data_IF_564455390670
#
_entry.id   IF_564455390670
#
_cell.length_a   1.000
_cell.length_b   1.000
_cell.length_c   1.000
_cell.angle_alpha   90.00
_cell.angle_beta   90.00
_cell.angle_gamma   90.00
#
_symmetry.space_group_name_H-M   'P 1'
#
loop_
_entity.id
_entity.type
_entity.pdbx_description
1 polymer ?
#
# COMPACT_ATOMS: atom_id res chain seq x y z
N UNK A 1 -3.89 27.51 -12.06
CA UNK A 1 -2.89 27.24 -11.50
C UNK A 1 -1.81 27.39 -13.10
N UNK A 2 -2.15 27.09 -14.12
CA UNK A 2 -0.74 26.74 -15.26
C UNK A 2 -0.98 28.10 -15.65
N UNK A 3 -1.61 29.58 -15.74
CA UNK A 3 -0.69 30.42 -16.26
C UNK A 3 -0.36 31.28 -15.15
N UNK A 4 0.20 31.21 -13.89
CA UNK A 4 0.96 31.62 -12.93
C UNK A 4 2.18 31.14 -12.70
N UNK A 5 3.62 32.12 -12.93
CA UNK A 5 4.63 31.87 -12.50
C UNK A 5 5.11 31.19 -11.01
N UNK A 6 6.01 29.72 -11.26
CA UNK A 6 5.95 28.64 -10.24
C UNK A 6 6.28 29.79 -8.79
N UNK A 7 6.99 30.98 -8.66
CA UNK A 7 6.74 32.19 -7.56
C UNK A 7 5.92 32.41 -7.07
N UNK A 8 4.79 32.46 -8.17
CA UNK A 8 3.03 33.39 -7.46
C UNK A 8 2.32 32.19 -7.30
N UNK A 9 2.71 30.79 -7.18
CA UNK A 9 1.81 29.98 -6.54
C UNK A 9 1.79 29.43 -5.33
N UNK A 10 0.94 29.12 -4.45
CA UNK A 10 0.56 29.19 -3.09
C UNK A 10 0.92 27.55 -2.85
N UNK A 11 2.67 27.36 -3.32
CA UNK A 11 2.86 25.88 -3.37
C UNK A 11 4.04 25.80 -3.26
N UNK A 12 4.60 25.57 -1.85
CA UNK A 12 6.44 24.73 -2.17
C UNK A 12 6.38 23.50 -2.06
N UNK A 13 7.52 23.45 -2.47
CA UNK A 13 8.30 22.12 -2.27
C UNK A 13 9.67 22.12 -1.51
N UNK A 14 9.68 20.60 -0.77
CA UNK A 14 10.57 20.20 -0.53
C UNK A 14 11.32 19.24 -1.11
N UNK A 15 12.29 19.35 -1.41
CA UNK A 15 13.14 18.22 -2.49
C UNK A 15 13.67 17.27 -1.47
N UNK A 16 13.93 15.85 -2.49
CA UNK A 16 14.60 14.67 -1.73
C UNK A 16 15.83 15.09 -1.18
N UNK A 17 17.02 15.89 -1.66
CA UNK A 17 17.90 16.42 -0.91
C UNK A 17 18.16 17.48 -0.10
N UNK A 18 17.10 17.82 0.15
CA UNK A 18 16.40 18.99 0.84
C UNK A 18 16.83 20.34 0.73
N UNK A 19 17.84 20.61 -0.47
CA UNK A 19 18.29 21.64 -0.95
C UNK A 19 18.03 23.00 -0.05
N UNK A 20 18.91 22.64 0.95
CA UNK A 20 19.32 24.09 2.13
C UNK A 20 20.47 24.52 1.63
N UNK A 21 20.27 25.68 1.49
CA UNK A 21 21.54 26.95 1.04
C UNK A 21 22.87 26.69 2.34
N UNK A 22 23.66 25.83 1.49
CA UNK A 22 24.98 25.40 2.52
C UNK A 22 25.94 26.72 3.34
N UNK A 23 25.81 28.04 2.38
CA UNK A 23 26.49 29.08 2.75
C UNK A 23 25.53 29.72 3.96
N UNK A 24 24.05 29.69 4.00
CA UNK A 24 23.17 30.10 5.23
C UNK A 24 23.41 29.52 6.26
N UNK A 25 22.79 30.52 7.64
CA UNK A 25 22.73 29.69 9.07
C UNK A 25 21.15 28.98 8.64
N UNK A 26 20.51 27.94 9.95
CA UNK A 26 19.18 27.85 9.74
C UNK A 26 18.13 28.73 9.74
N UNK A 27 18.33 29.98 10.40
CA UNK A 27 17.49 31.14 10.31
C UNK A 27 17.51 31.95 8.73
N UNK A 28 18.87 31.95 8.60
CA UNK A 28 18.45 32.44 6.73
C UNK A 28 17.91 31.44 6.17
N UNK A 29 18.24 30.24 6.03
CA UNK A 29 16.99 29.30 4.99
C UNK A 29 15.81 29.35 5.14
N UNK A 30 15.26 29.31 6.52
CA UNK A 30 13.64 29.59 6.73
C UNK A 30 13.72 31.03 6.15
N UNK A 31 13.82 32.18 6.80
CA UNK A 31 13.69 33.62 6.31
C UNK A 31 13.85 33.70 4.89
N UNK A 32 14.25 32.91 4.21
CA UNK A 32 14.74 33.55 2.82
C UNK A 32 13.56 33.90 1.72
N UNK A 33 12.42 33.48 1.93
CA UNK A 33 11.22 33.02 1.14
C UNK A 33 10.83 34.47 1.47
N UNK A 34 10.39 34.78 2.80
CA UNK A 34 9.89 36.27 3.53
C UNK A 34 10.86 37.32 3.09
N UNK A 35 12.05 36.95 2.97
CA UNK A 35 13.28 38.09 2.29
C UNK A 35 13.21 38.77 1.38
N UNK A 36 12.91 37.59 0.64
CA UNK A 36 12.58 37.74 -1.20
C UNK A 36 11.18 38.67 -1.14
N UNK A 37 10.23 38.35 -0.92
CA UNK A 37 8.86 39.37 -0.66
C UNK A 37 9.38 40.47 0.33
N UNK A 38 10.07 40.78 0.72
CA UNK A 38 10.55 42.10 1.71
C UNK A 38 10.01 42.38 2.36
N UNK A 39 9.36 41.72 3.22
CA UNK A 39 9.29 41.64 4.95
C UNK A 39 9.70 42.23 5.33
N UNK A 40 9.64 43.27 6.26
CA UNK A 40 10.38 43.39 7.59
C UNK A 40 11.40 42.88 8.52
N UNK A 41 12.46 43.27 8.59
CA UNK A 41 13.66 41.99 9.77
C UNK A 41 12.93 41.16 10.71
N UNK A 42 11.83 42.29 11.43
CA UNK A 42 11.34 42.40 13.13
C UNK A 42 10.21 40.96 12.66
N UNK A 43 9.31 40.92 12.05
CA UNK A 43 8.54 39.87 11.16
C UNK A 43 9.41 38.95 10.71
N UNK A 44 9.79 39.10 10.17
CA UNK A 44 11.07 37.35 9.63
C UNK A 44 11.27 36.62 10.93
N UNK A 45 11.97 37.58 11.65
CA UNK A 45 12.18 37.16 13.00
C UNK A 45 11.57 36.26 14.14
N UNK A 46 10.01 36.84 13.84
CA UNK A 46 8.84 36.01 14.65
C UNK A 46 8.90 34.59 14.09
N UNK A 47 8.48 35.17 12.42
CA UNK A 47 8.22 33.91 12.10
C UNK A 47 8.92 32.90 11.82
N UNK A 48 10.37 32.85 12.04
CA UNK A 48 10.77 32.03 11.64
C UNK A 48 11.43 31.28 13.22
N UNK A 49 11.23 32.15 14.41
CA UNK A 49 11.18 31.04 15.80
C UNK A 49 9.75 30.65 15.81
N UNK A 50 8.86 31.25 15.80
CA UNK A 50 7.43 30.21 15.34
C UNK A 50 7.37 29.06 14.60
N UNK A 51 8.62 28.93 13.43
CA UNK A 51 8.79 27.94 12.68
C UNK A 51 9.69 26.98 13.18
N UNK A 52 10.90 27.21 14.12
CA UNK A 52 11.50 26.72 14.67
C UNK A 52 10.60 25.72 15.70
N UNK A 53 10.06 26.65 16.85
CA UNK A 53 9.16 25.83 17.39
C UNK A 53 8.60 24.72 17.12
N UNK A 54 7.90 24.97 15.85
CA UNK A 54 6.87 23.81 14.99
C UNK A 54 7.41 22.71 14.45
N UNK A 55 8.75 23.08 14.32
CA UNK A 55 9.39 21.76 14.04
C UNK A 55 10.43 21.52 15.18
N UNK A 56 10.67 21.89 16.78
CA UNK A 56 11.30 21.57 17.64
C UNK A 56 12.77 21.75 17.24
N UNK A 57 13.25 22.93 16.79
CA UNK A 57 14.24 23.37 16.42
C UNK A 57 14.81 24.60 17.20
N UNK A 58 14.41 24.75 18.33
CA UNK A 58 15.05 25.66 19.08
C UNK A 58 16.53 25.80 19.59
N UNK A 59 16.98 26.94 19.42
CA UNK A 59 18.12 27.19 19.33
C UNK A 59 18.95 26.68 18.42
N UNK A 60 18.30 26.23 17.26
CA UNK A 60 19.52 26.02 16.45
C UNK A 60 19.33 27.16 14.89
N UNK A 61 19.35 28.35 15.47
CA UNK A 61 19.24 29.20 14.29
C UNK A 61 20.52 29.91 13.88
N UNK A 62 21.49 29.92 14.85
CA UNK A 62 22.74 30.37 14.06
C UNK A 62 23.21 29.02 12.99
N UNK A 63 23.02 27.67 13.43
CA UNK A 63 23.86 26.31 13.30
C UNK A 63 23.25 26.43 11.30
N UNK A 64 24.65 26.09 11.13
CA UNK A 64 25.15 25.24 9.29
C UNK A 64 24.54 24.14 9.14
N UNK A 65 24.05 24.25 8.02
CA UNK A 65 23.62 22.81 7.60
C UNK A 65 24.56 21.47 7.40
N UNK A 66 25.80 22.02 7.74
CA UNK A 66 26.42 20.93 8.07
C UNK A 66 27.29 20.56 9.28
N UNK A 67 25.99 21.23 10.11
CA UNK A 67 26.38 20.94 11.82
C UNK A 67 25.43 20.15 12.21
N UNK A 68 24.00 19.87 10.88
CA UNK A 68 22.70 19.03 10.97
C UNK A 68 22.54 18.00 10.57
N UNK A 69 21.98 16.65 11.70
CA UNK A 69 21.89 15.40 11.16
C UNK A 69 20.76 15.14 9.59
N UNK A 70 20.61 14.41 9.52
CA UNK A 70 20.06 14.48 8.28
C UNK A 70 18.22 14.49 8.49
N UNK A 71 17.35 14.45 9.69
CA UNK A 71 16.10 14.46 9.76
C UNK A 71 16.31 16.56 10.30
N UNK A 72 17.71 16.83 11.12
CA UNK A 72 17.28 17.97 11.16
C UNK A 72 17.37 19.19 10.33
N UNK A 73 18.40 18.61 9.09
CA UNK A 73 18.06 19.69 7.59
C UNK A 73 16.74 19.32 6.87
N UNK A 74 16.27 17.96 7.14
CA UNK A 74 14.59 17.88 6.71
C UNK A 74 13.26 19.00 7.35
N UNK A 75 13.49 18.91 8.92
CA UNK A 75 12.49 19.78 9.30
C UNK A 75 12.90 21.34 9.25
N UNK A 76 14.18 21.42 8.88
CA UNK A 76 14.81 22.95 8.22
C UNK A 76 14.13 23.28 6.91
N UNK A 77 14.48 22.10 6.19
CA UNK A 77 13.49 22.28 4.85
C UNK A 77 12.14 22.49 4.90
N UNK A 78 11.77 21.88 5.67
CA UNK A 78 9.79 22.06 6.07
C UNK A 78 9.46 23.72 6.60
N UNK A 79 9.97 23.50 7.23
CA UNK A 79 10.22 24.94 8.11
C UNK A 79 9.89 26.15 7.13
N UNK A 80 11.05 25.90 6.52
CA UNK A 80 11.33 27.07 4.96
C UNK A 80 10.62 26.76 3.88
N UNK A 81 9.56 25.68 4.00
CA UNK A 81 8.72 25.59 3.29
C UNK A 81 7.27 26.39 3.27
N UNK A 82 7.36 25.78 4.72
CA UNK A 82 5.78 26.52 5.37
C UNK A 82 5.60 27.92 6.17
N UNK A 83 7.20 28.37 5.92
CA UNK A 83 7.15 29.87 6.77
C UNK A 83 6.40 30.94 5.81
N UNK A 84 6.06 30.55 4.25
CA UNK A 84 5.64 31.38 3.15
C UNK A 84 3.76 31.15 3.31
N UNK A 85 3.35 30.14 4.43
CA UNK A 85 1.97 30.02 4.77
C UNK A 85 1.26 29.24 3.35
N UNK A 86 2.03 28.59 2.28
CA UNK A 86 1.29 27.62 1.55
C UNK A 86 -0.13 26.89 1.60
N UNK A 87 -0.22 27.09 0.60
CA UNK A 87 -1.79 26.04 0.61
C UNK A 87 -1.54 24.32 0.29
N UNK A 88 -0.33 24.21 -0.72
CA UNK A 88 -0.49 22.80 -1.14
C UNK A 88 1.39 22.81 -0.31
N UNK A 89 1.81 21.85 0.27
CA UNK A 89 3.01 21.36 0.60
C UNK A 89 3.75 20.22 -0.28
N UNK A 90 4.30 20.32 -1.65
CA UNK A 90 4.32 19.09 -2.11
C UNK A 90 6.07 18.21 -1.52
N UNK A 91 6.24 17.26 -1.17
CA UNK A 91 7.25 16.31 -0.68
C UNK A 91 7.54 15.64 -1.53
N UNK A 92 8.57 15.51 -2.08
CA UNK A 92 9.91 14.79 -3.15
C UNK A 92 10.54 13.61 -2.36
N UNK A 93 10.09 12.57 -2.10
CA UNK A 93 10.84 11.59 -1.45
C UNK A 93 11.70 11.78 -0.20
N UNK A 94 10.73 12.97 0.95
CA UNK A 94 11.35 13.29 1.74
C UNK A 94 12.08 12.56 3.12
N UNK A 95 11.81 11.30 3.41
CA UNK A 95 12.68 10.30 3.82
C UNK A 95 13.42 9.41 3.47
N UNK A 96 13.11 9.39 1.92
CA UNK A 96 14.43 8.35 1.50
C UNK A 96 16.15 8.51 2.29
N UNK A 97 16.60 9.52 2.26
CA UNK A 97 18.04 9.42 2.80
C UNK A 97 17.89 9.52 4.15
N UNK A 98 16.51 8.73 4.78
CA UNK A 98 16.53 8.79 6.16
C UNK A 98 17.28 7.36 7.04
N UNK A 99 17.67 6.46 7.93
CA UNK A 99 17.57 5.13 8.37
C UNK A 99 16.25 4.58 8.51
N UNK A 100 15.81 3.25 9.10
CA UNK A 100 14.37 3.14 9.36
C UNK A 100 13.71 3.44 10.59
N UNK A 101 14.53 3.69 11.29
CA UNK A 101 14.15 4.11 12.81
C UNK A 101 13.81 5.64 12.55
N UNK A 102 14.82 6.34 11.82
CA UNK A 102 14.52 7.88 12.03
C UNK A 102 13.15 8.29 10.89
N UNK A 103 13.40 7.41 9.90
CA UNK A 103 12.30 7.66 8.95
C UNK A 103 10.92 7.36 9.43
N UNK A 104 10.30 6.10 10.56
CA UNK A 104 9.55 6.29 10.87
C UNK A 104 8.89 7.53 12.18
N UNK A 105 10.12 7.45 13.01
CA UNK A 105 9.63 8.80 13.61
C UNK A 105 9.50 9.66 13.20
N UNK A 106 9.53 10.48 12.27
CA UNK A 106 9.45 11.32 10.95
C UNK A 106 8.25 11.25 10.17
N UNK A 107 7.79 10.04 10.05
CA UNK A 107 6.11 9.59 9.22
C UNK A 107 5.93 9.71 10.37
N UNK A 108 5.52 9.69 11.50
CA UNK A 108 4.85 10.13 12.54
C UNK A 108 4.56 11.86 12.73
N UNK A 109 5.79 12.33 12.76
CA UNK A 109 5.81 13.68 13.24
C UNK A 109 5.32 14.54 11.98
N UNK A 110 5.45 14.14 10.23
CA UNK A 110 4.82 14.71 9.06
C UNK A 110 3.48 14.38 9.42
N UNK A 111 2.98 13.62 10.03
CA UNK A 111 1.54 13.58 9.84
C UNK A 111 0.41 14.09 10.55
N UNK A 112 1.41 14.69 12.07
CA UNK A 112 0.71 15.39 13.42
C UNK A 112 1.06 16.70 12.46
N UNK A 113 2.28 17.42 12.22
CA UNK A 113 2.30 18.40 11.40
C UNK A 113 1.32 18.78 10.23
N UNK A 114 0.64 18.22 9.75
CA UNK A 114 -0.35 18.21 8.68
C UNK A 114 -1.33 18.97 9.19
N UNK A 115 -1.98 17.63 10.11
CA UNK A 115 -3.18 17.55 11.27
C UNK A 115 -3.32 19.08 11.39
N UNK A 116 -2.10 19.22 12.16
CA UNK A 116 -1.80 20.87 13.34
C UNK A 116 -2.25 21.84 12.29
N UNK A 117 -1.55 21.84 10.97
CA UNK A 117 -1.52 22.84 10.20
C UNK A 117 -2.47 23.10 9.02
N UNK A 118 -3.61 21.89 8.97
CA UNK A 118 -4.83 21.64 7.94
C UNK A 118 -4.59 22.22 6.61
N UNK A 119 -3.30 22.23 6.20
CA UNK A 119 -3.16 22.28 4.57
C UNK A 119 -2.79 20.81 3.79
N UNK A 120 -2.96 20.56 2.45
CA UNK A 120 -2.84 19.56 1.96
C UNK A 120 -0.77 19.12 1.56
N UNK A 121 -1.19 18.37 2.27
CA UNK A 121 0.59 17.49 1.48
C UNK A 121 -0.12 16.75 0.64
N UNK A 122 0.85 16.45 -0.64
CA UNK A 122 1.35 16.03 -1.41
C UNK A 122 2.73 15.34 -1.24
N UNK A 123 2.31 13.97 -0.82
CA UNK A 123 4.06 13.13 -0.97
C UNK A 123 4.12 12.61 -1.83
N UNK A 124 5.02 12.33 -2.52
CA UNK A 124 5.69 11.67 -3.29
C UNK A 124 6.30 10.68 -3.09
N UNK A 125 6.74 9.59 -3.13
CA UNK A 125 7.22 8.15 -2.43
C UNK A 125 7.05 6.56 -3.17
N UNK A 126 8.27 6.09 -3.58
CA UNK A 126 8.77 5.03 -4.26
C UNK A 126 8.43 3.52 -3.16
N UNK A 127 8.00 4.09 -1.23
CA UNK A 127 8.02 3.32 -0.29
C UNK A 127 6.42 3.16 -0.01
N UNK A 128 6.08 1.67 -0.13
CA UNK A 128 4.83 1.68 0.15
C UNK A 128 4.50 1.43 1.16
N UNK A 129 4.69 1.50 2.21
CA UNK A 129 4.13 1.67 3.69
C UNK A 129 4.12 3.12 4.10
N UNK A 130 5.11 4.10 3.41
CA UNK A 130 5.22 5.32 3.64
C UNK A 130 3.65 5.67 2.79
N UNK A 131 3.02 5.61 1.61
CA UNK A 131 1.62 5.63 1.08
C UNK A 131 0.62 5.44 2.04
N UNK A 132 0.78 4.06 2.84
CA UNK A 132 -0.58 3.51 3.17
C UNK A 132 -0.43 4.34 4.62
N UNK A 133 0.52 4.40 5.21
CA UNK A 133 0.78 5.02 6.59
C UNK A 133 0.57 6.04 6.80
N UNK A 134 0.47 7.05 5.67
CA UNK A 134 0.66 8.81 6.26
C UNK A 134 -0.47 9.47 5.03
N UNK A 135 -1.16 8.63 4.06
CA UNK A 135 -1.81 9.30 3.39
C UNK A 135 -3.25 9.14 3.69
N UNK A 136 -4.04 10.19 3.14
CA UNK A 136 -5.80 9.51 3.58
C UNK A 136 -6.14 9.54 1.97
N UNK A 137 -5.74 9.38 0.77
CA UNK A 137 -5.29 9.11 -0.60
C UNK A 137 -4.53 8.91 -0.85
N UNK A 138 -4.52 7.55 -1.87
CA UNK A 138 -3.57 7.65 -2.63
C UNK A 138 -3.75 7.43 -4.44
N UNK A 139 -2.41 8.03 -5.27
CA UNK A 139 -2.77 7.49 -6.57
C UNK A 139 -1.27 6.53 -6.88
N UNK A 140 -1.86 5.83 -7.38
CA UNK A 140 -0.94 4.69 -7.75
C UNK A 140 -0.72 4.99 -9.61
N UNK A 141 0.40 5.43 -9.88
CA UNK A 141 1.00 5.31 -11.02
C UNK A 141 1.80 4.32 -12.08
N UNK A 142 1.22 4.67 -13.12
CA UNK A 142 2.34 3.75 -14.14
C UNK A 142 2.71 4.00 -15.41
N UNK A 143 4.07 4.28 -16.10
CA UNK A 143 3.93 4.44 -17.15
C UNK A 143 3.51 6.20 -17.27
N UNK A 144 3.35 7.39 -16.49
CA UNK A 144 2.87 8.40 -16.36
C UNK A 144 1.50 8.51 -16.89
N UNK A 145 1.04 7.34 -16.10
CA UNK A 145 -0.77 7.52 -16.11
C UNK A 145 -0.76 6.67 -14.54
N UNK A 146 -2.07 7.34 -14.08
CA UNK A 146 -3.28 6.92 -13.45
C UNK A 146 -3.53 5.86 -13.03
N UNK A 147 -3.37 4.78 -12.51
CA UNK A 147 -3.49 3.38 -12.63
C UNK A 147 -5.11 3.06 -11.73
N UNK A 148 -5.40 3.64 -10.49
CA UNK A 148 -6.41 4.08 -9.56
C UNK A 148 -5.44 4.88 -8.79
N UNK A 149 -6.44 5.40 -8.29
CA UNK A 149 -7.02 6.72 -7.19
C UNK A 149 -7.93 6.09 -5.96
N UNK A 150 -7.54 5.81 -4.56
CA UNK A 150 -8.62 5.59 -3.68
C UNK A 150 -7.97 5.96 -2.07
N UNK A 151 -8.85 5.56 -1.37
CA UNK A 151 -7.86 5.01 0.53
C UNK A 151 -6.97 4.02 0.63
N UNK A 152 -6.32 4.22 1.06
CA UNK A 152 -5.56 3.21 1.45
C UNK A 152 -6.09 1.60 1.56
N UNK A 153 -7.19 1.24 2.31
CA UNK A 153 -7.94 0.96 2.32
C UNK A 153 -8.24 0.06 0.46
N UNK A 154 -8.75 1.12 -0.39
CA UNK A 154 -9.44 1.12 -1.63
C UNK A 154 -8.08 0.22 -2.21
N UNK A 155 -6.66 0.96 -2.24
CA UNK A 155 -5.91 0.42 -2.74
C UNK A 155 -5.09 -1.18 -2.35
N UNK A 156 -5.38 -1.11 -1.69
CA UNK A 156 -4.72 -2.44 -1.02
C UNK A 156 -5.62 -3.42 -0.69
N UNK A 157 -7.13 -3.51 -0.23
CA UNK A 157 -7.69 -4.49 -0.36
C UNK A 157 -8.97 -4.73 -1.83
N UNK A 158 -8.74 -3.25 -2.29
CA UNK A 158 -9.87 -3.38 -3.73
C UNK A 158 -9.23 -2.71 -5.08
N UNK A 159 -7.90 -3.77 -5.32
CA UNK A 159 -7.21 -3.18 -6.19
C UNK A 159 -7.84 -3.24 -7.82
N UNK A 160 -8.01 -2.28 -8.82
CA UNK A 160 -8.70 -2.50 -9.69
C UNK A 160 -7.76 -3.18 -11.17
N UNK A 161 -6.12 -3.07 -11.12
CA UNK A 161 -5.74 -3.97 -11.83
C UNK A 161 -4.38 -4.99 -11.07
N UNK A 162 -3.98 -6.01 -11.66
CA UNK A 162 -2.71 -6.95 -11.49
C UNK A 162 -1.81 -5.87 -10.98
N UNK A 163 -1.64 -5.20 -11.59
CA UNK A 163 -0.81 -4.07 -11.30
C UNK A 163 -0.41 -3.39 -10.09
N UNK A 164 -1.89 -3.04 -9.80
CA UNK A 164 -1.76 -2.50 -8.43
C UNK A 164 -1.65 -3.80 -7.23
N UNK A 165 -2.49 -4.36 -7.38
CA UNK A 165 -2.05 -5.70 -6.41
C UNK A 165 -0.81 -5.99 -6.22
N UNK A 166 0.01 -6.04 -6.86
CA UNK A 166 1.48 -7.35 -6.81
C UNK A 166 2.07 -5.41 -6.70
N UNK A 167 2.42 -3.90 -6.93
CA UNK A 167 2.91 -3.18 -6.67
C UNK A 167 2.59 -2.18 -5.34
N UNK A 168 1.40 -2.69 -4.83
CA UNK A 168 1.09 -2.23 -3.42
C UNK A 168 0.93 -3.26 -2.45
N UNK A 169 2.05 -4.32 -2.06
CA UNK A 169 2.04 -4.84 -1.16
C UNK A 169 2.23 -6.62 -1.80
N UNK A 170 2.04 -7.69 -1.33
CA UNK A 170 2.49 -8.75 -2.25
C UNK A 170 1.08 -9.53 -2.61
N UNK A 171 -0.17 -9.02 -3.31
CA UNK A 171 -0.37 -10.08 -3.82
C UNK A 171 -0.20 -11.29 -4.90
N UNK A 172 -1.00 -12.47 -5.03
CA UNK A 172 -0.89 -13.41 -5.68
C UNK A 172 -1.58 -13.19 -6.92
N UNK A 173 -1.40 -13.62 -8.10
CA UNK A 173 -2.42 -13.36 -9.40
C UNK A 173 -2.34 -14.31 -10.38
N UNK A 174 -3.69 -15.00 -9.77
CA UNK A 174 -4.45 -16.42 -10.54
C UNK A 174 -5.05 -16.24 -11.64
N UNK A 175 -4.61 -16.68 -12.50
CA UNK A 175 -6.14 -16.72 -13.84
C UNK A 175 -6.32 -18.15 -14.25
N UNK A 176 -8.01 -17.58 -13.96
CA UNK A 176 -9.03 -19.07 -14.26
C UNK A 176 -10.19 -18.74 -15.64
N UNK A 177 -11.22 -19.34 -14.94
CA UNK A 177 -12.56 -19.38 -16.06
C UNK A 177 -13.50 -19.11 -15.60
N UNK A 178 -14.50 -18.45 -15.36
CA UNK A 178 -15.00 -17.82 -14.42
C UNK A 178 -16.36 -19.33 -15.19
N UNK A 179 -17.04 -20.40 -14.42
CA UNK A 179 -17.20 -21.48 -14.52
C UNK A 179 -18.84 -21.99 -14.62
N UNK A 180 -19.41 -20.84 -13.41
CA UNK A 180 -20.79 -20.36 -13.09
C UNK A 180 -20.80 -19.59 -11.95
N UNK A 181 -22.17 -18.49 -12.27
CA UNK A 181 -22.36 -17.49 -11.07
C UNK A 181 -23.24 -17.86 -10.70
N UNK A 182 -23.48 -17.87 -8.60
CA UNK A 182 -24.34 -18.38 -8.14
C UNK A 182 -24.74 -17.16 -7.16
N UNK A 183 -25.62 -16.16 -7.56
CA UNK A 183 -25.72 -15.25 -6.81
C UNK A 183 -24.79 -13.95 -6.61
N UNK A 184 -24.17 -13.55 -5.09
CA UNK A 184 -22.56 -12.96 -5.27
C UNK A 184 -21.58 -13.77 -5.16
N UNK A 185 -21.32 -14.92 -5.33
CA UNK A 185 -20.65 -15.75 -5.62
C UNK A 185 -19.86 -16.15 -6.87
N UNK A 186 -18.77 -16.15 -7.66
CA UNK A 186 -18.44 -17.11 -8.98
C UNK A 186 -17.82 -18.12 -8.45
N UNK A 187 -17.85 -19.56 -9.12
CA UNK A 187 -16.83 -20.25 -9.19
C UNK A 187 -15.86 -20.16 -10.43
N UNK A 188 -14.96 -20.11 -10.01
CA UNK A 188 -13.71 -19.94 -11.12
C UNK A 188 -12.59 -21.34 -10.61
N UNK A 189 -12.68 -21.59 -12.04
CA UNK A 189 -11.77 -22.79 -12.49
C UNK A 189 -10.21 -22.32 -12.67
N UNK A 190 -9.57 -23.19 -11.71
CA UNK A 190 -7.91 -22.32 -12.28
C UNK A 190 -7.02 -23.87 -12.15
N UNK A 191 -6.57 -24.22 -13.43
CA UNK A 191 -6.04 -25.49 -13.13
C UNK A 191 -6.86 -26.07 -13.45
N UNK A 192 -6.82 -27.52 -12.50
CA UNK A 192 -8.11 -28.29 -12.24
C UNK A 192 -8.99 -27.91 -11.19
N UNK A 193 -8.56 -27.28 -9.89
CA UNK A 193 -9.51 -26.60 -9.20
C UNK A 193 -10.22 -25.69 -9.34
N UNK A 194 -11.20 -25.66 -8.36
CA UNK A 194 -12.44 -24.56 -8.16
C UNK A 194 -12.26 -24.08 -6.64
N UNK A 195 -12.11 -22.85 -6.88
CA UNK A 195 -12.50 -21.77 -6.01
C UNK A 195 -13.84 -20.89 -6.06
N UNK A 196 -14.52 -20.24 -5.14
CA UNK A 196 -14.88 -19.16 -4.58
C UNK A 196 -14.75 -18.05 -4.66
N UNK A 197 -15.37 -17.62 -5.46
CA UNK A 197 -15.02 -15.85 -5.17
C UNK A 197 -16.21 -15.02 -5.21
N UNK A 198 -16.05 -14.27 -3.96
CA UNK A 198 -17.01 -13.36 -3.47
C UNK A 198 -17.43 -12.13 -4.28
N UNK A 199 -18.40 -11.83 -5.46
CA UNK A 199 -18.48 -10.51 -6.27
C UNK A 199 -18.59 -9.15 -5.61
N UNK A 200 -17.68 -8.48 -5.65
CA UNK A 200 -18.49 -7.34 -5.06
C UNK A 200 -20.14 -6.89 -5.96
N UNK A 201 -20.69 -6.54 -5.39
CA UNK A 201 -21.67 -5.28 -5.27
C UNK A 201 -21.41 -4.02 -5.35
N UNK A 202 -20.93 -3.41 -6.53
CA UNK A 202 -20.95 -1.99 -6.51
C UNK A 202 -22.13 -1.52 -5.55
N UNK A 203 -21.86 -0.70 -4.28
CA UNK A 203 -22.57 -0.08 -3.57
C UNK A 203 -22.11 1.43 -3.49
N UNK A 204 -21.86 1.98 -4.54
CA UNK A 204 -20.95 3.54 -5.12
C UNK A 204 -20.92 4.08 -6.38
N UNK A 205 -22.23 4.40 -6.78
CA UNK A 205 -22.45 5.18 -7.77
C UNK A 205 -21.26 5.30 -9.01
N UNK A 206 -21.06 3.92 -9.47
CA UNK A 206 -21.34 3.91 -11.25
C UNK A 206 -21.42 2.79 -12.01
N UNK A 207 -22.39 3.47 -12.72
CA UNK A 207 -23.40 2.71 -13.60
C UNK A 207 -23.17 1.66 -14.41
N UNK A 208 -21.83 0.89 -14.47
CA UNK A 208 -21.32 -0.12 -14.99
C UNK A 208 -21.55 -1.70 -14.00
N UNK A 209 -22.33 -2.28 -13.76
CA UNK A 209 -22.72 -3.60 -13.11
C UNK A 209 -21.67 -4.50 -14.25
N UNK A 210 -20.41 -4.46 -13.42
CA UNK A 210 -19.53 -5.98 -13.96
C UNK A 210 -20.72 -6.84 -13.59
N UNK A 211 -21.32 -7.50 -15.35
CA UNK A 211 -21.90 -8.35 -15.20
C UNK A 211 -20.67 -9.58 -15.65
N UNK A 212 -20.16 -10.52 -14.86
CA UNK A 212 -19.42 -11.48 -15.30
C UNK A 212 -20.38 -12.52 -15.37
N UNK A 213 -19.80 -13.32 -16.90
CA UNK A 213 -20.22 -14.45 -17.67
C UNK A 213 -19.28 -15.67 -17.54
N UNK A 214 -20.31 -16.62 -17.42
CA UNK A 214 -19.52 -18.30 -16.97
C UNK A 214 -19.10 -18.68 -18.24
N UNK A 215 -18.17 -18.71 -18.64
CA UNK A 215 -16.53 -18.79 -19.75
C UNK A 215 -15.68 -17.91 -19.69
N UNK A 216 -15.92 -17.12 -18.94
CA UNK A 216 -15.36 -15.43 -19.16
C UNK A 216 -13.66 -16.18 -18.39
N UNK A 217 -12.81 -15.78 -19.13
CA UNK A 217 -11.39 -15.40 -18.56
C UNK A 217 -11.59 -14.52 -17.53
N UNK A 218 -10.98 -14.79 -16.24
CA UNK A 218 -10.99 -14.34 -15.18
C UNK A 218 -8.85 -13.98 -14.72
N UNK A 219 -8.80 -12.72 -13.79
CA UNK A 219 -7.68 -12.65 -13.27
C UNK A 219 -8.20 -12.29 -11.72
N UNK A 220 -7.24 -12.89 -10.82
CA UNK A 220 -7.51 -12.78 -9.31
C UNK A 220 -6.49 -12.54 -8.94
N UNK A 221 -7.04 -11.44 -7.71
CA UNK A 221 -5.67 -11.14 -6.71
C UNK A 221 -6.02 -11.30 -5.54
N UNK A 222 -4.81 -12.23 -4.80
CA UNK A 222 -4.98 -12.69 -3.69
C UNK A 222 -3.68 -12.33 -2.52
N UNK A 223 -4.04 -11.82 -1.68
CA UNK A 223 -2.71 -11.32 -0.71
C UNK A 223 -2.00 -12.57 -0.11
N UNK A 224 -0.89 -12.73 -0.17
CA UNK A 224 0.01 -13.27 0.13
C UNK A 224 -0.34 -13.66 1.83
N UNK A 225 -0.86 -12.83 2.68
CA UNK A 225 -1.24 -12.88 3.96
C UNK A 225 -2.76 -13.60 4.41
N UNK A 226 -3.78 -14.11 3.12
CA UNK A 226 -4.97 -14.49 3.10
C UNK A 226 -4.80 -15.95 2.76
N UNK A 227 -3.39 -16.09 1.80
CA UNK A 227 -3.54 -17.69 1.60
C UNK A 227 -3.39 -18.45 3.00
N UNK A 228 -4.23 -19.45 3.18
CA UNK A 228 -4.17 -20.78 4.62
C UNK A 228 -3.39 -21.62 3.34
N UNK A 229 -2.54 -22.74 4.68
CA UNK A 229 -2.19 -24.12 3.78
C UNK A 229 -2.62 -24.58 4.79
N UNK A 230 -2.65 -26.39 4.51
CA UNK A 230 -2.96 -27.13 5.36
C UNK A 230 -2.28 -28.46 4.60
N UNK A 231 -1.85 -29.20 5.44
CA UNK A 231 -1.50 -30.60 4.84
C UNK A 231 -2.07 -31.47 4.21
N UNK A 232 -2.00 -31.89 2.99
CA UNK A 232 -3.11 -32.95 2.28
C UNK A 232 -2.76 -33.70 2.82
N UNK A 233 -3.91 -34.12 3.62
CA UNK A 233 -4.03 -35.80 4.42
C UNK A 233 -4.56 -36.57 3.10
N UNK A 234 -3.32 -37.68 3.09
CA UNK A 234 -2.99 -38.81 2.20
C UNK A 234 -4.95 -38.92 2.08
N UNK A 235 -5.28 -38.51 0.47
CA UNK A 235 -6.04 -38.59 0.11
C UNK A 235 -6.33 -40.32 -0.81
N UNK A 236 -6.26 -41.57 -0.26
CA UNK A 236 -6.60 -42.69 -0.65
C UNK A 236 -7.43 -42.72 -1.77
N UNK A 237 -7.09 -42.83 -2.82
CA UNK A 237 -7.80 -43.00 -4.40
C UNK A 237 -8.73 -43.92 -3.94
N UNK A 238 -9.84 -43.16 -3.71
CA UNK A 238 -11.27 -44.31 -3.19
C UNK A 238 -12.37 -43.01 -3.99
N UNK A 239 -12.40 -43.26 -5.21
CA UNK A 239 -13.71 -42.69 -5.92
C UNK A 239 -14.95 -42.71 -5.28
N UNK A 240 -15.52 -42.00 -4.70
CA UNK A 240 -17.00 -42.03 -3.97
C UNK A 240 -17.22 -40.67 -3.50
N UNK A 241 -17.91 -39.93 -4.51
CA UNK A 241 -18.78 -38.78 -4.13
C UNK A 241 -19.53 -38.49 -2.89
N UNK A 242 -18.77 -39.07 -1.76
CA UNK A 242 -19.44 -38.76 -0.33
C UNK A 242 -18.95 -37.53 0.38
N UNK A 243 -20.44 -35.97 0.27
CA UNK A 243 -19.52 -34.89 1.40
C UNK A 243 -19.35 -35.23 2.34
N UNK A 244 -17.65 -35.51 2.35
CA UNK A 244 -17.39 -35.09 4.24
C UNK A 244 -16.90 -34.03 4.54
N UNK A 245 -17.42 -33.60 5.05
CA UNK A 245 -17.01 -32.54 6.32
C UNK A 245 -15.84 -32.78 7.01
N UNK A 246 -15.00 -31.86 6.21
CA UNK A 246 -13.59 -31.89 6.85
C UNK A 246 -13.44 -30.59 7.82
N UNK A 247 -13.17 -31.16 9.64
CA UNK A 247 -13.30 -30.28 10.46
C UNK A 247 -12.30 -29.62 10.52
N UNK A 248 -11.89 -28.12 10.38
CA UNK A 248 -10.60 -27.41 10.25
C UNK A 248 -10.66 -26.65 11.51
N UNK A 249 -9.68 -27.56 12.53
CA UNK A 249 -9.14 -27.07 13.63
C UNK A 249 -7.97 -25.57 13.53
N UNK A 250 -8.88 -24.25 13.03
CA UNK A 250 -7.62 -23.35 12.71
C UNK A 250 -6.93 -22.74 13.92
N UNK A 251 -5.71 -23.21 13.75
CA UNK A 251 -4.73 -22.90 15.02
C UNK A 251 -4.70 -21.46 15.02
N UNK A 252 -6.12 -20.56 15.57
CA UNK A 252 -5.84 -18.72 15.69
C UNK A 252 -6.63 -18.23 15.88
N UNK A 253 -7.73 -18.25 16.85
CA UNK A 253 -8.60 -17.78 17.33
C UNK A 253 -9.65 -17.42 16.51
N UNK A 254 -10.13 -17.44 15.32
CA UNK A 254 -11.42 -16.72 14.88
C UNK A 254 -12.56 -17.97 14.94
N UNK A 255 -13.66 -17.62 15.68
CA UNK A 255 -14.88 -18.54 16.46
C UNK A 255 -15.46 -18.67 15.37
N UNK A 256 -15.67 -17.78 14.01
CA UNK A 256 -17.09 -17.36 13.75
C UNK A 256 -17.24 -18.13 11.93
N UNK A 257 -16.64 -19.49 11.88
CA UNK A 257 -16.78 -20.31 10.47
C UNK A 257 -17.71 -20.95 10.37
N UNK A 258 -18.45 -20.77 10.59
CA UNK A 258 -19.70 -21.76 10.69
C UNK A 258 -20.42 -22.56 9.44
N UNK A 259 -19.25 -22.32 8.34
CA UNK A 259 -19.66 -22.56 6.98
C UNK A 259 -18.33 -23.16 6.71
N UNK A 260 -18.09 -24.54 6.58
CA UNK A 260 -17.33 -25.39 6.31
C UNK A 260 -17.14 -25.64 4.53
N UNK A 261 -19.07 -25.71 3.99
CA UNK A 261 -18.75 -25.71 2.84
C UNK A 261 -18.31 -24.99 1.52
N UNK A 262 -17.62 -23.75 2.35
CA UNK A 262 -17.07 -22.53 1.14
C UNK A 262 -15.56 -22.33 1.25
N UNK A 263 -14.71 -23.19 1.63
CA UNK A 263 -13.72 -23.06 1.58
C UNK A 263 -12.94 -23.99 0.33
N UNK A 264 -12.70 -23.64 -1.17
CA UNK A 264 -12.36 -24.19 -2.19
C UNK A 264 -10.89 -24.18 -2.36
N UNK A 265 -9.92 -25.29 -2.88
CA UNK A 265 -8.53 -25.20 -2.38
C UNK A 265 -7.73 -25.43 -3.51
N UNK A 266 -6.77 -24.69 -3.74
CA UNK A 266 -5.66 -25.15 -4.67
C UNK A 266 -4.54 -26.26 -4.17
N UNK A 267 -4.45 -27.38 -5.33
CA UNK A 267 -3.05 -28.22 -4.80
C UNK A 267 -1.92 -27.51 -5.20
N UNK A 268 -0.86 -27.18 -4.52
CA UNK A 268 0.09 -27.10 -4.75
C UNK A 268 1.59 -27.73 -4.14
N UNK A 269 2.59 -27.70 -4.25
CA UNK A 269 3.83 -28.39 -3.85
C UNK A 269 4.50 -27.33 -3.11
N UNK A 270 5.26 -27.20 -2.05
CA UNK A 270 5.90 -26.36 -1.13
C UNK A 270 6.82 -26.22 -2.21
N UNK A 271 8.20 -25.34 -2.57
CA UNK A 271 9.29 -25.09 -3.08
C UNK A 271 10.37 -24.99 -2.62
N UNK A 272 10.26 -23.47 -1.39
CA UNK A 272 11.09 -22.96 -0.45
C UNK A 272 9.97 -22.13 0.87
N UNK A 273 10.84 -22.30 1.85
CA UNK A 273 10.28 -21.45 3.04
C UNK A 273 11.85 -20.57 3.65
N UNK A 274 11.39 -18.84 3.39
CA UNK A 274 12.52 -18.26 3.89
C UNK A 274 11.32 -17.43 4.99
N UNK A 275 12.47 -17.31 5.89
CA UNK A 275 12.29 -16.05 7.09
C UNK A 275 13.15 -14.41 7.53
N UNK A 276 11.97 -13.68 7.16
CA UNK A 276 12.63 -12.45 7.07
C UNK A 276 11.44 -11.79 7.48
N UNK A 277 12.15 -10.68 8.53
CA UNK A 277 11.64 -9.48 8.47
C UNK A 277 10.36 -9.88 9.91
N UNK A 278 10.59 -11.39 10.45
CA UNK A 278 9.41 -11.38 11.24
C UNK A 278 8.70 -12.34 10.89
N UNK A 279 8.73 -12.25 9.07
CA UNK A 279 8.03 -13.36 8.11
C UNK A 279 8.02 -14.34 8.31
N UNK A 280 7.01 -15.74 7.87
CA UNK A 280 7.71 -16.81 7.55
C UNK A 280 7.11 -16.84 5.83
N UNK A 281 7.87 -16.86 4.75
CA UNK A 281 7.41 -16.63 3.49
C UNK A 281 7.42 -17.99 2.78
N UNK A 282 6.38 -18.77 2.06
CA UNK A 282 6.03 -19.93 1.64
C UNK A 282 6.36 -19.79 0.43
N UNK A 283 7.00 -20.59 -0.52
CA UNK A 283 6.42 -20.30 -1.98
C UNK A 283 6.26 -21.76 -2.30
N UNK A 284 5.46 -21.69 -3.00
CA UNK A 284 4.44 -22.99 -3.48
C UNK A 284 4.22 -22.76 -5.47
N UNK A 285 4.30 -24.03 -5.59
CA UNK A 285 4.07 -24.46 -7.12
C UNK A 285 2.61 -25.21 -7.63
N UNK A 286 1.67 -24.39 -8.25
CA UNK A 286 0.73 -25.55 -8.57
C UNK A 286 1.31 -25.84 -9.80
N UNK A 287 0.17 -27.47 -10.24
CA UNK A 287 0.47 -28.16 -11.23
C UNK A 287 1.03 -27.65 -12.47
N UNK A 288 0.48 -26.17 -12.63
CA UNK A 288 0.38 -25.72 -13.84
C UNK A 288 2.00 -25.06 -14.33
N UNK A 289 2.71 -24.87 -13.09
CA UNK A 289 3.98 -24.26 -12.60
C UNK A 289 4.03 -22.69 -11.97
N UNK A 290 2.89 -22.71 -12.30
CA UNK A 290 2.61 -20.78 -11.07
C UNK A 290 2.78 -20.90 -10.10
N UNK A 291 3.35 -19.92 -9.28
CA UNK A 291 3.99 -19.93 -8.04
C UNK A 291 3.36 -19.28 -7.12
N UNK A 292 2.68 -19.28 -6.36
CA UNK A 292 2.26 -18.40 -4.99
C UNK A 292 3.44 -18.07 -3.86
N UNK A 293 2.89 -17.20 -3.32
CA UNK A 293 3.25 -16.84 -1.57
C UNK A 293 2.85 -16.77 -0.96
N UNK A 294 2.91 -17.65 0.11
CA UNK A 294 1.83 -17.61 1.83
C UNK A 294 2.59 -17.17 2.65
N UNK A 295 2.21 -15.83 3.04
CA UNK A 295 3.49 -15.03 4.58
C UNK A 295 2.40 -15.35 5.67
N UNK A 296 2.85 -15.91 6.49
CA UNK A 296 2.57 -15.75 8.21
C UNK A 296 3.58 -15.31 9.13
N UNK A 297 3.02 -14.89 10.13
CA UNK A 297 3.97 -14.19 11.46
C UNK A 297 4.09 -15.09 12.14
N UNK A 298 5.44 -14.98 12.74
CA UNK A 298 6.03 -16.18 13.50
C UNK A 298 7.01 -17.43 12.63
N UNK A 299 7.73 -18.68 13.54
CA UNK A 299 8.67 -18.73 12.52
C UNK A 299 7.59 -20.54 12.33
N UNK A 300 6.91 -20.78 12.76
CA UNK A 300 6.09 -22.23 12.59
C UNK A 300 4.72 -21.89 11.59
N UNK A 301 5.76 -23.36 10.72
CA UNK A 301 4.76 -23.72 9.64
C UNK A 301 5.06 -25.33 9.57
N UNK A 302 4.03 -25.88 9.46
CA UNK A 302 3.93 -27.32 10.12
C UNK A 302 4.32 -28.21 8.44
N UNK A 303 4.50 -27.17 7.44
CA UNK A 303 4.65 -27.84 5.93
C UNK A 303 6.53 -28.14 5.88
N UNK A 304 6.22 -28.66 5.01
CA UNK A 304 8.10 -28.94 4.90
C UNK A 304 8.54 -28.80 3.43
N UNK A 305 9.69 -28.28 3.00
CA UNK A 305 9.67 -28.40 1.31
C UNK A 305 9.56 -29.52 0.57
N UNK A 306 8.90 -29.72 -0.44
CA UNK A 306 8.62 -31.03 -0.96
C UNK A 306 7.32 -31.38 -0.71
N UNK A 307 6.67 -30.99 0.12
CA UNK A 307 4.75 -31.75 0.75
C UNK A 307 4.05 -31.08 0.00
N UNK A 308 3.38 -31.36 -0.61
CA UNK A 308 2.12 -30.85 -1.18
C UNK A 308 1.32 -30.84 -0.57
N UNK A 309 0.84 -29.36 -0.30
CA UNK A 309 -0.05 -29.30 0.56
C UNK A 309 -1.66 -28.42 -0.06
N UNK A 310 -2.38 -28.50 0.19
CA UNK A 310 -4.11 -27.44 -0.02
C UNK A 310 -3.50 -25.95 0.36
N UNK A 311 -3.98 -25.29 -0.87
CA UNK A 311 -3.95 -23.61 -0.49
C UNK A 311 -5.28 -23.10 -0.66
N UNK A 312 -5.65 -22.93 0.61
CA UNK A 312 -6.94 -21.98 0.49
C UNK A 312 -7.02 -20.23 0.84
N UNK A 313 -8.28 -19.91 0.31
CA UNK A 313 -8.47 -18.27 0.96
C UNK A 313 -9.63 -18.18 1.29
N UNK A 314 -10.36 -17.11 2.21
CA UNK A 314 -11.72 -17.03 1.71
C UNK A 314 -12.18 -16.70 0.47
N UNK A 315 -13.38 -16.75 -0.09
CA UNK A 315 -14.27 -15.67 -1.29
C UNK A 315 -13.64 -14.32 -1.02
N UNK A 316 -14.28 -13.77 0.23
CA UNK A 316 -14.06 -12.61 -0.05
C UNK A 316 -12.52 -11.55 -0.35
N UNK A 317 -11.66 -12.99 -0.29
CA UNK A 317 -9.84 -12.41 -0.13
C UNK A 317 -9.15 -12.31 -1.39
N UNK A 318 -10.34 -13.16 -2.30
CA UNK A 318 -9.69 -13.16 -4.10
C UNK A 318 -10.68 -11.55 -4.59
N UNK A 319 -9.70 -10.82 -4.85
CA UNK A 319 -10.57 -9.50 -5.91
C UNK A 319 -9.67 -10.05 -7.33
N UNK A 320 -11.32 -9.74 -8.26
CA UNK A 320 -10.83 -9.87 -9.92
C UNK A 320 -10.58 -8.37 -10.00
N UNK A 321 -9.48 -8.54 -10.74
CA UNK A 321 -8.43 -7.43 -11.46
C UNK A 321 -8.33 -7.56 -13.05
N UNK A 322 -7.86 -6.76 -13.38
CA UNK A 322 -7.46 -6.42 -14.90
C UNK A 322 -9.26 -6.26 -15.55
N UNK A 323 -10.15 -5.92 -14.85
CA UNK A 323 -11.46 -5.57 -15.52
C UNK A 323 -11.65 -4.71 -16.90
N UNK A 324 -11.61 -4.63 -18.19
CA UNK A 324 -11.98 -3.07 -18.57
C UNK A 324 -13.09 -2.77 -17.92
N UNK A 325 -13.10 -1.23 -17.81
CA UNK A 325 -14.19 -0.44 -17.29
C UNK A 325 -14.24 -0.16 -18.85
N UNK A 326 -15.65 -0.35 -19.28
CA UNK A 326 -16.03 0.13 -20.17
C UNK A 326 -16.45 1.39 -19.67
N UNK A 327 -15.66 2.48 -20.12
CA UNK A 327 -16.06 3.51 -20.28
C UNK A 327 -17.07 4.02 -21.61
N UNK A 328 -18.23 4.16 -20.82
CA UNK A 328 -19.13 5.31 -21.91
C UNK A 328 -18.52 6.28 -21.87
N UNK A 329 -18.25 6.72 -23.26
CA UNK A 329 -17.49 7.45 -23.62
C UNK A 329 -18.94 8.81 -23.54
N UNK A 330 -19.20 9.81 -23.11
CA UNK A 330 -19.87 11.05 -23.27
C UNK A 330 -19.73 12.35 -24.08
#
# INVERSE_FOLDING_TARGET
MTGLEPNQRDVNTVFQNYALFPHMNVAENIGYGLKLKKVPKSEIRKKVSQMLELVQLEGYEKRKPSELSGGQKQRVAIARALVNNPKVLLLDEPLGALDLQLRRAMQIELKHLQKKLGITFIYITHDQEEAINMSDRIAVMRDGRIEQIGTPDEIYNHPKTSYVATFVGNANILHGVAESIQGENAIVKIVNDKVIVKLETSQQNTGAKQHLTAGENVTLAVRSENILLQEAAAIGDTGTDNGDTVDISVAGGISDIHDTNSISGLQATVTEKNFAGGQLRVTLKLRDGTQLIASRYGIDASVAEGQTVRCSFLPTDAVLVDREDIHEEA
#
